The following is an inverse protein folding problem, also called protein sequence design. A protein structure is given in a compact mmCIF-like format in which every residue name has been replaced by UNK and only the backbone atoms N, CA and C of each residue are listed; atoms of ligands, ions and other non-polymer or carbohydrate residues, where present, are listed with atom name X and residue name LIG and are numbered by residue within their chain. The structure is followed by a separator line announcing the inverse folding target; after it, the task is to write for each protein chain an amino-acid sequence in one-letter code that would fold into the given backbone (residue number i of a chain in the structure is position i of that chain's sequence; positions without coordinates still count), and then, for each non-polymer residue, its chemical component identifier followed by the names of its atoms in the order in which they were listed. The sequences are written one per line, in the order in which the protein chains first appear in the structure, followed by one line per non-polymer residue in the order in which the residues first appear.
data_IF_657993805340
#
_entry.id   IF_657993805340
#
_cell.length_a   1.000
_cell.length_b   1.000
_cell.length_c   1.000
_cell.angle_alpha   90.00
_cell.angle_beta   90.00
_cell.angle_gamma   90.00
#
_symmetry.space_group_name_H-M   'P 1'
#
loop_
_entity.id
_entity.type
_entity.pdbx_description
1 polymer ?
#
# COMPACT_ATOMS: atom_id res chain seq x y z
N UNK A 1 7.64 2.31 13.76
CA UNK A 1 8.04 1.28 13.57
C UNK A 1 8.55 1.37 12.10
N UNK A 2 9.82 1.07 11.58
CA UNK A 2 9.83 1.56 10.18
C UNK A 2 10.54 0.53 8.90
N UNK A 3 10.40 -0.32 9.46
CA UNK A 3 10.19 -1.78 8.57
C UNK A 3 9.02 -2.48 8.49
N UNK A 4 8.89 -3.27 7.40
CA UNK A 4 8.03 -4.33 7.10
C UNK A 4 7.70 -5.57 7.34
N UNK A 5 7.17 -6.50 7.38
CA UNK A 5 7.24 -8.19 7.87
C UNK A 5 8.61 -8.41 6.97
N UNK A 6 8.42 -8.27 5.93
CA UNK A 6 10.14 -8.84 4.93
C UNK A 6 10.83 -7.93 5.13
N UNK A 7 11.26 -7.70 6.36
CA UNK A 7 12.30 -6.78 6.79
C UNK A 7 12.90 -5.93 5.76
N UNK A 8 12.21 -4.58 4.94
CA UNK A 8 11.96 -3.96 4.11
C UNK A 8 12.20 -2.13 4.43
N UNK A 9 12.65 -1.80 4.51
CA UNK A 9 12.73 -0.42 5.06
C UNK A 9 11.35 0.15 4.42
N UNK A 10 10.46 0.87 5.84
CA UNK A 10 9.47 2.01 4.91
C UNK A 10 10.11 3.01 3.77
N UNK A 11 11.02 3.60 4.31
CA UNK A 11 11.83 4.16 2.87
C UNK A 11 11.92 3.81 1.53
N UNK A 12 12.44 2.55 1.26
CA UNK A 12 12.84 1.96 -0.04
C UNK A 12 11.64 1.42 -0.25
N UNK A 13 10.35 0.83 0.42
CA UNK A 13 9.31 0.14 0.14
C UNK A 13 8.29 1.61 -0.44
N UNK A 14 8.45 2.70 0.01
CA UNK A 14 7.92 3.57 -0.57
C UNK A 14 8.83 4.69 -1.65
N UNK A 15 9.59 4.78 -1.44
CA UNK A 15 10.68 4.52 -3.28
C UNK A 15 10.35 4.02 -4.22
N UNK A 16 10.11 2.65 -3.56
CA UNK A 16 10.11 2.01 -4.92
C UNK A 16 8.85 1.84 -5.40
N UNK A 17 7.54 2.26 -5.07
CA UNK A 17 6.23 2.58 -5.38
C UNK A 17 6.23 3.49 -6.15
N UNK A 18 7.08 4.74 -5.67
CA UNK A 18 6.73 6.10 -6.15
C UNK A 18 7.89 5.37 -7.81
N UNK A 19 8.92 5.17 -7.66
CA UNK A 19 9.86 4.74 -8.94
C UNK A 19 9.00 3.80 -9.56
N UNK A 20 7.81 3.26 -9.40
CA UNK A 20 7.16 2.52 -10.37
C UNK A 20 6.01 3.22 -10.56
N UNK A 21 5.76 4.53 -10.29
CA UNK A 21 4.29 5.35 -10.83
C UNK A 21 5.42 5.78 -11.82
N UNK A 22 6.55 6.99 -11.61
CA UNK A 22 7.49 7.77 -12.30
C UNK A 22 7.71 7.12 -13.62
N UNK A 23 7.71 6.03 -13.61
CA UNK A 23 8.51 5.22 -14.64
C UNK A 23 7.15 5.11 -15.85
N UNK A 24 5.96 5.20 -15.25
CA UNK A 24 4.99 4.93 -16.03
C UNK A 24 4.21 6.12 -16.72
N UNK A 25 5.29 7.24 -16.33
CA UNK A 25 4.93 8.77 -16.24
C UNK A 25 3.62 9.40 -15.52
N UNK A 26 3.36 8.69 -15.00
CA UNK A 26 2.08 9.14 -13.55
C UNK A 26 2.53 9.87 -12.95
N UNK A 27 1.96 10.79 -11.81
CA UNK A 27 2.49 11.84 -11.26
C UNK A 27 2.09 10.96 -9.39
N UNK A 28 2.60 11.09 -8.29
CA UNK A 28 2.31 10.46 -6.99
C UNK A 28 2.12 11.59 -5.95
N UNK A 29 0.90 11.26 -5.19
CA UNK A 29 0.88 12.22 -4.07
C UNK A 29 0.85 11.32 -2.96
N UNK A 30 1.21 11.44 -1.71
CA UNK A 30 1.90 10.94 -0.45
C UNK A 30 0.48 11.41 0.52
N UNK A 31 0.08 10.46 0.93
CA UNK A 31 -0.84 11.03 2.08
C UNK A 31 -0.96 10.02 3.51
N UNK A 32 -1.45 10.30 4.65
CA UNK A 32 -1.34 9.61 5.91
C UNK A 32 -2.98 9.58 6.18
N UNK A 33 -3.28 8.32 6.28
CA UNK A 33 -4.78 8.13 6.40
C UNK A 33 -5.06 8.25 8.50
N UNK A 34 -5.47 8.78 9.14
CA UNK A 34 -5.65 8.79 10.69
C UNK A 34 -6.60 8.48 11.35
N UNK A 35 -7.59 8.19 10.54
CA UNK A 35 -9.36 7.67 11.10
C UNK A 35 -9.43 6.32 10.88
N UNK A 36 -8.27 5.56 10.33
CA UNK A 36 -8.12 4.27 10.18
C UNK A 36 -7.18 3.23 10.04
N UNK A 37 -7.07 2.20 10.35
CA UNK A 37 -5.90 1.26 10.03
C UNK A 37 -5.85 0.11 9.22
N UNK A 38 -6.88 -0.06 8.73
CA UNK A 38 -7.34 -1.19 7.49
C UNK A 38 -7.09 -0.69 5.97
N UNK A 39 -6.07 -1.69 5.51
CA UNK A 39 -5.41 -1.51 4.32
C UNK A 39 -6.39 -0.94 3.20
N UNK A 40 -7.91 -1.99 2.92
CA UNK A 40 -8.64 -1.40 1.95
C UNK A 40 -9.25 0.12 2.35
N UNK A 41 -9.71 0.18 3.59
CA UNK A 41 -10.03 1.56 4.09
C UNK A 41 -9.09 2.42 3.68
N UNK A 42 -7.86 2.21 3.44
CA UNK A 42 -6.45 3.53 3.57
C UNK A 42 -6.70 3.68 1.91
N UNK A 43 -6.47 2.82 1.24
CA UNK A 43 -6.26 2.51 -0.14
C UNK A 43 -7.67 3.42 -0.76
N UNK A 44 -8.89 3.20 -0.45
CA UNK A 44 -9.79 3.92 -0.72
C UNK A 44 -10.09 4.88 -0.48
N UNK A 45 -9.44 5.61 0.37
CA UNK A 45 -9.60 7.02 1.04
C UNK A 45 -8.64 7.53 0.04
N UNK A 46 -7.25 7.44 -0.38
CA UNK A 46 -6.45 7.73 -1.44
C UNK A 46 -7.21 8.01 -2.48
N UNK A 47 -7.76 6.33 -3.09
CA UNK A 47 -8.57 6.49 -4.15
C UNK A 47 -9.62 8.06 -4.95
N UNK A 48 -10.25 8.41 -3.36
CA UNK A 48 -11.78 9.10 -3.21
C UNK A 48 -10.53 10.56 -3.92
N UNK A 49 -9.56 10.84 -3.04
CA UNK A 49 -8.31 12.07 -3.45
C UNK A 49 -7.71 12.13 -4.37
N UNK A 50 -7.42 10.79 -5.13
CA UNK A 50 -7.08 11.04 -5.97
C UNK A 50 -7.84 11.70 -7.86
N UNK A 51 -7.53 12.54 -8.54
CA UNK A 51 -7.44 12.80 -9.80
C UNK A 51 -8.06 11.70 -10.34
N UNK A 52 -7.28 10.34 -10.75
CA UNK A 52 -7.64 9.30 -11.63
C UNK A 52 -8.35 8.45 -11.10
N UNK A 53 -8.64 8.47 -9.57
CA UNK A 53 -9.77 7.90 -9.09
C UNK A 53 -8.95 6.45 -8.30
N UNK A 54 -7.63 6.42 -8.55
CA UNK A 54 -6.86 5.36 -8.12
C UNK A 54 -5.98 5.50 -6.82
N UNK A 55 -5.91 4.90 -5.71
CA UNK A 55 -5.17 4.79 -5.29
C UNK A 55 -4.34 3.23 -4.28
N UNK A 56 -2.99 4.09 -3.68
CA UNK A 56 -2.73 2.74 -3.62
C UNK A 56 -2.83 2.43 -1.53
N UNK A 57 -3.38 1.37 -1.29
CA UNK A 57 -3.46 1.71 0.32
C UNK A 57 -2.17 0.97 0.92
N UNK A 58 -1.28 1.30 1.85
CA UNK A 58 -0.58 0.27 2.32
C UNK A 58 -0.06 0.47 3.90
N UNK A 59 -0.47 -0.25 4.71
CA UNK A 59 0.43 -0.20 6.14
C UNK A 59 1.74 -0.84 6.22
N UNK A 60 1.88 -0.61 7.63
CA UNK A 60 3.19 -0.27 8.43
C UNK A 60 3.83 -1.97 8.07
N UNK A 61 3.01 -2.58 8.30
CA UNK A 61 3.40 -4.31 8.05
C UNK A 61 4.06 -4.77 6.90
N UNK A 62 3.60 -3.84 5.84
CA UNK A 62 3.91 -4.03 4.41
C UNK A 62 2.89 -4.70 3.27
N UNK A 63 1.85 -4.92 4.25
CA UNK A 63 0.56 -5.54 3.24
C UNK A 63 0.14 -4.16 2.37
N UNK A 64 -0.09 -4.29 0.82
CA UNK A 64 -0.77 -3.24 0.63
C UNK A 64 -1.59 -3.68 -1.10
N UNK A 65 -2.20 -3.03 -1.22
CA UNK A 65 -3.28 -3.04 -2.22
C UNK A 65 -3.73 -1.67 -3.08
N UNK A 66 -4.09 -2.24 -4.76
CA UNK A 66 -4.73 -0.83 -5.14
C UNK A 66 -6.08 -0.84 -5.36
N UNK A 67 -6.40 0.07 -4.73
CA UNK A 67 -7.87 0.63 -5.09
C UNK A 67 -8.45 1.25 -6.09
N UNK A 68 -9.96 1.69 -6.70
CA UNK A 68 -10.29 2.20 -7.70
C UNK A 68 -11.60 2.79 -7.10
N UNK A 69 -11.35 4.29 -7.38
CA UNK A 69 -12.89 4.96 -6.89
C UNK A 69 -14.23 4.10 -7.33
N UNK A 70 -15.26 4.57 -6.39
CA UNK A 70 -16.60 3.71 -7.27
C UNK A 70 -16.62 1.85 -6.88
N UNK A 71 -15.19 1.55 -6.28
CA UNK A 71 -15.74 0.04 -6.21
C UNK A 71 -15.73 0.03 -4.00
N UNK A 72 -16.62 -1.34 -3.92
CA UNK A 72 -17.15 -1.41 -2.65
C UNK A 72 -15.86 -1.42 -1.89
N UNK A 73 -15.63 -1.06 -0.46
CA UNK A 73 -14.95 -1.03 0.33
C UNK A 73 -14.16 -2.28 0.73
N UNK A 74 -14.35 -3.07 0.57
CA UNK A 74 -13.63 -4.54 0.59
C UNK A 74 -12.76 -4.90 -0.96
N UNK A 75 -13.52 -4.25 -1.82
CA UNK A 75 -13.24 -4.91 -3.71
C UNK A 75 -11.49 -4.19 -3.86
N UNK A 76 -11.09 -4.69 -4.57
CA UNK A 76 -9.92 -3.81 -5.32
C UNK A 76 -8.92 -4.41 -6.45
N UNK A 77 -8.40 -3.83 -7.37
CA UNK A 77 -7.68 -3.77 -8.37
C UNK A 77 -6.62 -5.09 -8.50
N UNK A 78 -5.80 -5.11 -7.55
CA UNK A 78 -4.85 -6.21 -6.75
C UNK A 78 -5.25 -5.88 -5.72
N UNK A 79 -4.49 -7.14 -4.62
CA UNK A 79 -4.23 -6.68 -3.24
C UNK A 79 -2.77 -8.38 -2.94
N UNK A 80 -1.96 -7.15 -2.75
CA UNK A 80 -0.59 -7.66 -2.10
C UNK A 80 -0.62 -8.72 -0.61
N UNK A 81 -1.52 -9.73 -0.56
CA UNK A 81 -1.59 -9.85 1.09
C UNK A 81 -0.90 -10.87 1.70
N UNK A 82 0.16 -11.30 1.20
CA UNK A 82 1.27 -11.98 2.01
C UNK A 82 2.79 -10.87 1.93
N UNK A 83 2.42 -10.06 2.63
CA UNK A 83 3.34 -9.10 3.57
C UNK A 83 4.91 -9.96 3.51
N UNK A 84 5.12 -10.95 4.18
CA UNK A 84 6.06 -11.44 4.81
C UNK A 84 7.05 -11.95 3.16
N UNK A 85 6.94 -11.91 2.06
CA UNK A 85 7.19 -12.80 0.75
C UNK A 85 6.81 -11.02 -0.25
N UNK A 86 7.29 -9.80 0.33
CA UNK A 86 7.11 -9.21 -0.61
C UNK A 86 8.35 -8.81 -1.15
N UNK A 87 8.77 -8.25 -2.18
CA UNK A 87 10.25 -7.36 -2.44
C UNK A 87 9.91 -5.82 -2.73
N UNK A 88 11.02 -5.28 -3.00
CA UNK A 88 11.26 -4.05 -3.71
C UNK A 88 10.77 -3.80 -5.03
N UNK A 89 11.04 -5.04 -5.95
CA UNK A 89 9.91 -5.10 -6.92
C UNK A 89 8.42 -5.50 -7.22
N UNK A 90 8.57 -6.37 -6.31
CA UNK A 90 7.15 -6.44 -6.20
C UNK A 90 5.95 -4.87 -5.89
N UNK A 91 6.44 -4.09 -5.10
CA UNK A 91 6.21 -2.82 -4.41
C UNK A 91 5.91 -1.71 -5.94
N UNK A 92 7.79 -1.87 -6.59
CA UNK A 92 8.08 -1.22 -8.14
C UNK A 92 6.70 -1.83 -9.01
N UNK A 93 6.26 -3.04 -8.80
CA UNK A 93 5.47 -3.18 -10.63
C UNK A 93 3.86 -2.86 -9.39
N UNK A 94 3.93 -3.04 -8.47
CA UNK A 94 2.94 -2.32 -7.81
C UNK A 94 2.03 -1.16 -8.22
N UNK A 95 3.09 0.39 -8.04
CA UNK A 95 3.82 1.28 -8.36
C UNK A 95 3.36 1.31 -9.98
N UNK A 96 3.40 0.54 -10.58
CA UNK A 96 3.80 0.55 -12.40
C UNK A 96 2.05 0.29 -12.21
N UNK A 97 1.78 -0.63 -11.65
CA UNK A 97 0.66 -1.18 -12.08
C UNK A 97 -0.52 -0.31 -11.80
N UNK A 98 -0.54 0.28 -11.13
CA UNK A 98 -1.70 1.93 -10.50
C UNK A 98 -1.24 2.65 -11.51
N UNK A 99 -0.16 3.23 -11.70
CA UNK A 99 -0.17 3.98 -12.67
C UNK A 99 -0.76 3.79 -14.73
N UNK A 100 -0.41 2.57 -14.38
CA UNK A 100 -1.12 1.41 -15.80
C UNK A 100 -3.21 2.03 -16.10
N UNK A 101 -3.36 1.77 -14.31
CA UNK A 101 -4.68 1.68 -14.39
C UNK A 101 -5.32 3.03 -13.88
N UNK A 102 -4.83 4.43 -13.67
CA UNK A 102 -4.13 5.62 -13.51
C UNK A 102 -4.50 6.13 -15.18
N UNK A 103 -4.16 5.35 -15.95
CA UNK A 103 -3.83 6.02 -17.55
C UNK A 103 -4.97 5.09 -18.10
N UNK A 104 -5.50 4.13 -17.63
CA UNK A 104 -6.89 3.55 -18.24
C UNK A 104 -6.20 1.99 -19.36
N UNK A 105 -4.74 1.84 -18.87
CA UNK A 105 -3.99 0.71 -19.07
C UNK A 105 -4.87 -0.39 -18.46
N UNK A 106 -4.17 -1.56 -19.48
CA UNK A 106 -4.52 -3.07 -18.53
C UNK A 106 -3.10 -3.33 -17.96
N UNK A 107 -2.42 -3.55 -17.12
CA UNK A 107 -1.50 -4.23 -16.64
C UNK A 107 -1.78 -6.09 -15.97
N UNK A 108 -0.16 -6.41 -16.63
CA UNK A 108 -0.48 -7.91 -16.17
C UNK A 108 -0.52 -7.32 -14.05
N UNK A 109 -1.15 -8.08 -13.20
CA UNK A 109 -1.38 -8.14 -12.29
C UNK A 109 0.19 -8.70 -11.65
N UNK A 110 0.69 -7.98 -10.61
CA UNK A 110 1.63 -8.39 -9.27
C UNK A 110 1.62 -10.01 -9.46
N UNK A 111 3.02 -10.50 -9.82
CA UNK A 111 3.31 -12.40 -9.64
C UNK A 111 3.29 -12.48 -7.79
N UNK A 112 2.46 -13.09 -7.17
CA UNK A 112 2.32 -13.68 -5.85
C UNK A 112 3.30 -14.32 -4.87
N UNK A 113 3.71 -14.44 -4.40
CA UNK A 113 4.72 -16.11 -3.98
C UNK A 113 3.92 -16.01 -2.64
N UNK A 114 3.01 -17.40 -2.70
CA UNK A 114 2.22 -18.23 -2.06
C UNK A 114 3.05 -18.77 -0.58
N UNK A 115 2.95 -18.78 0.60
CA UNK A 115 3.51 -19.22 1.32
C UNK A 115 2.79 -19.80 2.76
N UNK A 116 2.15 -21.16 2.61
CA UNK A 116 0.92 -21.83 3.49
C UNK A 116 1.83 -21.66 4.94
N UNK A 117 2.82 -21.75 5.40
CA UNK A 117 3.32 -21.51 6.57
C UNK A 117 3.18 -20.34 7.15
N UNK A 118 3.00 -19.23 5.96
CA UNK A 118 3.43 -17.74 7.10
C UNK A 118 2.59 -17.47 8.21
N UNK A 119 1.52 -17.89 7.84
CA UNK A 119 0.28 -17.58 9.18
C UNK A 119 0.77 -17.95 10.12
N UNK A 120 1.10 -19.79 10.38
CA UNK A 120 1.93 -20.45 11.39
C UNK A 120 3.54 -19.57 11.89
N UNK A 121 3.85 -19.16 11.09
CA UNK A 121 5.29 -18.45 11.55
C UNK A 121 4.98 -17.12 12.31
N UNK A 122 4.58 -16.51 11.95
CA UNK A 122 4.42 -14.62 11.69
C UNK A 122 2.92 -14.06 11.93
N UNK A 123 2.17 -14.93 12.37
CA UNK A 123 0.45 -14.59 13.34
C UNK A 123 0.62 -13.32 14.34
N UNK A 124 1.42 -14.07 15.44
CA UNK A 124 1.70 -12.89 16.67
C UNK A 124 2.40 -11.70 16.18
N UNK A 125 3.56 -11.75 15.64
CA UNK A 125 4.24 -11.12 14.74
C UNK A 125 3.25 -9.80 14.33
N UNK A 126 2.39 -10.21 13.14
CA UNK A 126 1.74 -9.84 11.95
C UNK A 126 0.26 -8.95 12.88
N UNK A 127 -0.30 -9.99 13.88
CA UNK A 127 -1.10 -8.68 15.12
C UNK A 127 -0.25 -7.84 15.96
N UNK A 128 0.58 -8.03 16.15
CA UNK A 128 1.62 -6.90 17.02
C UNK A 128 1.94 -5.82 16.14
N UNK A 129 2.58 -5.76 15.20
CA UNK A 129 2.51 -4.50 14.39
C UNK A 129 1.34 -3.80 14.05
N UNK A 130 -0.02 -4.23 13.62
CA UNK A 130 -1.11 -4.09 13.60
C UNK A 130 -1.57 -3.62 14.51
N UNK A 131 -0.92 -4.17 15.91
CA UNK A 131 -2.01 -3.78 17.47
C UNK A 131 -1.05 -1.81 17.48
N UNK A 132 -0.15 -1.99 16.91
CA UNK A 132 0.58 -0.74 16.89
C UNK A 132 0.24 0.32 15.99
N UNK A 133 -0.30 -0.27 14.98
CA UNK A 133 -0.86 0.78 13.78
C UNK A 133 -2.22 1.26 14.37
N UNK A 134 -2.77 0.34 15.00
CA UNK A 134 -4.13 0.78 15.29
C UNK A 134 -4.06 1.84 16.32
N UNK A 135 -3.64 1.79 17.40
CA UNK A 135 -3.25 2.45 18.50
C UNK A 135 -2.46 3.90 18.28
N UNK A 136 -2.54 3.73 16.77
CA UNK A 136 -2.11 5.52 16.25
C UNK A 136 -3.02 5.85 15.44
N UNK A 137 -4.26 5.74 15.54
CA UNK A 137 -5.16 6.03 15.09
C UNK A 137 -5.96 7.23 15.90
N UNK A 138 -6.20 7.99 15.01
CA UNK A 138 -6.73 9.67 15.84
C UNK A 138 -7.93 10.03 14.93
N UNK A 139 -9.06 9.67 14.88
CA UNK A 139 -10.44 10.23 14.61
C UNK A 139 -10.67 11.49 14.27
N UNK A 140 -9.82 12.52 15.07
CA UNK A 140 -10.16 13.77 15.05
C UNK A 140 -9.42 14.28 13.84
N UNK A 141 -7.96 14.00 13.60
CA UNK A 141 -7.16 13.96 12.42
C UNK A 141 -7.60 13.56 10.95
N UNK A 142 -8.30 14.21 10.25
CA UNK A 142 -8.16 13.79 8.68
C UNK A 142 -7.71 13.39 7.93
N UNK A 143 -7.38 13.35 6.24
CA UNK A 143 -6.12 12.82 5.94
C UNK A 143 -4.95 13.69 5.75
N UNK A 144 -4.24 13.28 5.65
CA UNK A 144 -3.00 14.76 5.95
C UNK A 144 -2.11 14.14 4.58
N UNK A 145 -1.54 15.14 3.69
CA UNK A 145 -0.98 15.20 3.00
C UNK A 145 0.93 15.44 3.39
N UNK A 146 1.62 14.38 2.69
CA UNK A 146 3.07 14.13 3.39
C UNK A 146 4.08 14.76 2.16
N UNK A 147 5.01 15.39 2.54
CA UNK A 147 6.05 15.76 1.56
C UNK A 147 7.37 14.91 2.49
N UNK A 148 8.13 14.08 1.37
CA UNK A 148 8.77 12.89 1.55
C UNK A 148 10.55 13.04 0.86
N UNK A 149 10.88 13.27 1.66
CA UNK A 149 12.79 13.10 1.67
C UNK A 149 13.35 11.76 1.66
N UNK A 150 14.08 11.44 0.72
CA UNK A 150 14.44 10.35 0.64
C UNK A 150 16.11 10.56 0.99
N UNK A 151 16.77 10.32 2.39
CA UNK A 151 17.74 10.49 2.56
C UNK A 151 18.89 8.97 1.96
#
# INVERSE_FOLDING_TARGET
MNRTLADLSHADVLKAILDGIAAEGARARIVKVWHGADVANIGLSGAKLSGSGIGIGLQSKGTALIHKKGLPPLNNLELLSMAPNLTLESYRSLGRNAACYATGRSPHPVPMKIDNMARLRLIVHTMLLHHREVRQIDPDRGIEELEVTFQ
#
